data_IF_357905736394
#
_entry.id   IF_357905736394
#
_cell.length_a   1.000
_cell.length_b   1.000
_cell.length_c   1.000
_cell.angle_alpha   90.00
_cell.angle_beta   90.00
_cell.angle_gamma   90.00
#
_symmetry.space_group_name_H-M   'P 1'
#
loop_
_entity.id
_entity.type
_entity.pdbx_description
1 polymer ?
#
# COMPACT_ATOMS: atom_id res chain seq x y z
N UNK A 1 -2.15 -10.00 13.60
CA UNK A 1 -3.47 -8.80 13.79
C UNK A 1 -4.20 -9.19 13.10
N UNK A 2 -5.47 -9.69 13.12
CA UNK A 2 -6.17 -10.00 12.30
C UNK A 2 -7.48 -7.93 12.56
N UNK A 3 -7.59 -7.95 10.98
CA UNK A 3 -7.84 -6.47 10.58
C UNK A 3 -9.41 -6.51 10.59
N UNK A 4 -10.44 -6.34 11.38
CA UNK A 4 -11.60 -6.62 10.60
C UNK A 4 -12.41 -5.07 10.96
N UNK A 5 -13.26 -5.19 9.50
CA UNK A 5 -13.99 -3.34 9.83
C UNK A 5 -15.82 -4.07 10.27
N UNK A 6 -16.10 -3.33 11.23
CA UNK A 6 -17.38 -3.26 11.46
C UNK A 6 -18.08 -2.20 10.94
N UNK A 7 -18.85 -2.12 10.09
CA UNK A 7 -19.82 -0.98 9.70
C UNK A 7 -20.93 -0.73 9.87
N UNK A 8 -21.70 -0.75 10.23
CA UNK A 8 -23.46 -0.17 10.49
C UNK A 8 -22.86 1.37 10.01
N UNK A 9 -23.91 1.75 9.21
CA UNK A 9 -24.28 3.18 9.01
C UNK A 9 -24.11 3.39 7.53
N UNK A 10 -25.23 3.71 7.41
CA UNK A 10 -25.63 4.47 5.40
C UNK A 10 -25.45 5.58 5.55
N UNK A 11 -24.74 6.14 3.98
CA UNK A 11 -25.66 7.25 2.85
C UNK A 11 -24.17 7.00 2.05
N UNK A 12 -24.64 7.04 1.21
CA UNK A 12 -24.68 7.55 -0.16
C UNK A 12 -23.53 7.97 -1.12
N UNK A 13 -23.07 7.72 -1.42
CA UNK A 13 -22.42 7.92 -2.82
C UNK A 13 -21.76 6.57 -3.68
N UNK A 14 -21.89 6.80 -4.67
CA UNK A 14 -21.95 5.65 -5.66
C UNK A 14 -20.81 4.63 -5.26
N UNK A 15 -20.72 3.51 -4.98
CA UNK A 15 -19.82 2.85 -4.86
C UNK A 15 -18.23 2.73 -4.22
N UNK A 16 -18.58 4.07 -4.05
CA UNK A 16 -16.51 3.92 -3.54
C UNK A 16 -16.22 3.42 -1.80
N UNK A 17 -15.42 2.52 -1.71
CA UNK A 17 -15.15 2.38 -0.63
C UNK A 17 -13.82 2.77 0.16
N UNK A 18 -14.07 3.54 1.01
CA UNK A 18 -12.49 4.15 1.42
C UNK A 18 -11.34 3.06 1.67
N UNK A 19 -10.13 3.69 1.57
CA UNK A 19 -8.85 2.73 2.17
C UNK A 19 -9.00 2.27 4.13
N UNK A 20 -9.14 1.17 3.96
CA UNK A 20 -8.42 0.73 5.34
C UNK A 20 -6.69 0.75 5.60
N UNK A 21 -6.66 1.97 6.28
CA UNK A 21 -5.63 2.18 6.56
C UNK A 21 -5.04 1.46 8.06
N UNK A 22 -3.96 1.06 8.35
CA UNK A 22 -2.93 0.95 9.56
C UNK A 22 -3.44 1.71 10.37
N UNK A 23 -3.28 1.38 11.78
CA UNK A 23 -3.73 2.27 13.01
C UNK A 23 -2.79 3.53 13.37
N UNK A 24 -1.74 2.59 12.99
CA UNK A 24 -0.36 3.89 13.27
C UNK A 24 0.63 3.82 12.33
N UNK A 25 1.46 4.16 11.63
CA UNK A 25 2.33 4.18 10.70
C UNK A 25 3.10 3.18 11.60
N UNK A 26 3.30 1.92 11.38
CA UNK A 26 4.21 0.77 11.66
C UNK A 26 5.06 0.01 11.03
N UNK A 27 5.56 0.32 9.45
CA UNK A 27 5.97 -0.53 8.35
C UNK A 27 7.21 0.47 8.93
N UNK A 28 8.57 0.10 9.15
CA UNK A 28 9.71 0.36 8.81
C UNK A 28 10.82 -0.09 7.76
N UNK A 29 11.78 0.63 7.25
CA UNK A 29 12.47 -0.04 5.85
C UNK A 29 13.27 -0.73 6.80
N UNK A 30 13.62 -1.37 5.80
CA UNK A 30 14.42 -2.89 6.42
C UNK A 30 13.01 -4.09 7.18
N UNK A 31 12.36 -3.99 6.96
CA UNK A 31 11.04 -5.10 7.56
C UNK A 31 10.56 -5.28 6.34
N UNK A 32 10.03 -6.50 6.18
CA UNK A 32 9.47 -7.56 5.31
C UNK A 32 7.94 -6.94 5.22
N UNK A 33 6.97 -6.22 4.62
CA UNK A 33 5.40 -6.60 5.24
C UNK A 33 4.89 -7.58 4.48
N UNK A 34 4.56 -7.91 5.14
CA UNK A 34 3.67 -9.29 4.40
C UNK A 34 2.18 -9.41 3.93
N UNK A 35 1.24 -9.26 2.84
CA UNK A 35 -0.13 -9.37 3.25
C UNK A 35 -0.73 -10.88 2.18
N UNK A 36 -1.56 -11.66 2.81
CA UNK A 36 -1.76 -12.89 2.78
C UNK A 36 -3.11 -12.84 2.22
N UNK A 37 -3.68 -12.90 1.30
CA UNK A 37 -5.05 -13.13 1.16
C UNK A 37 -5.76 -14.41 1.39
N UNK A 38 -6.70 -14.70 2.76
CA UNK A 38 -7.20 -15.66 2.80
C UNK A 38 -8.95 -15.77 2.35
N UNK A 39 -9.55 -14.37 1.91
CA UNK A 39 -11.00 -14.25 0.86
C UNK A 39 -10.62 -13.48 -0.10
N UNK A 40 -11.12 -14.25 -1.54
CA UNK A 40 -11.07 -13.00 -2.46
C UNK A 40 -12.77 -12.79 -2.95
N UNK A 41 -12.55 -11.68 -3.30
CA UNK A 41 -14.51 -11.39 -3.74
C UNK A 41 -13.92 -11.22 -4.92
N UNK A 42 -14.87 -10.61 -6.00
CA UNK A 42 -14.85 -9.74 -7.52
C UNK A 42 -13.69 -8.61 -7.18
N UNK A 43 -12.70 -8.90 -8.61
CA UNK A 43 -11.69 -7.68 -8.65
C UNK A 43 -12.29 -6.80 -8.90
N UNK A 44 -12.05 -5.43 -8.69
CA UNK A 44 -12.15 -4.44 -9.13
C UNK A 44 -10.91 -3.50 -9.37
N UNK A 45 -11.07 -2.53 -10.86
CA UNK A 45 -9.75 -1.61 -11.30
C UNK A 45 -9.29 -0.51 -9.84
N UNK A 46 -10.35 -0.63 -9.24
CA UNK A 46 -9.97 -0.04 -7.71
C UNK A 46 -9.72 -0.43 -6.45
N UNK A 47 -9.69 -1.80 -6.25
CA UNK A 47 -8.83 -2.61 -5.57
C UNK A 47 -7.54 -2.12 -5.39
N UNK A 48 -7.32 -1.95 -4.47
CA UNK A 48 -5.61 -1.95 -4.17
C UNK A 48 -5.08 -2.47 -2.61
N UNK A 49 -4.09 -2.92 -2.60
CA UNK A 49 -3.13 -2.74 -1.73
C UNK A 49 -1.93 -2.30 -1.78
N UNK A 50 -1.01 -1.95 -0.71
CA UNK A 50 0.02 -1.50 -0.69
C UNK A 50 0.07 -0.55 0.75
N UNK A 51 1.27 0.62 0.65
CA UNK A 51 2.01 1.89 1.87
C UNK A 51 1.50 2.89 0.99
N UNK A 52 1.59 3.83 2.40
CA UNK A 52 1.73 5.12 1.83
C UNK A 52 2.75 5.86 2.55
N UNK A 53 2.59 6.93 2.62
CA UNK A 53 3.21 7.94 3.88
C UNK A 53 2.09 8.70 4.74
N UNK A 54 1.58 9.17 4.07
CA UNK A 54 0.01 9.41 5.19
C UNK A 54 -1.20 9.06 4.85
N UNK A 55 -1.90 8.71 5.58
CA UNK A 55 -3.64 8.50 5.75
C UNK A 55 -4.56 9.50 5.21
N UNK A 56 -4.81 9.56 3.88
CA UNK A 56 -6.31 10.38 3.77
C UNK A 56 -7.45 9.45 3.36
N UNK A 57 -8.46 10.24 4.67
CA UNK A 57 -9.64 9.69 4.91
C UNK A 57 -10.55 9.70 3.60
N UNK A 58 -10.38 10.57 2.31
CA UNK A 58 -11.33 10.40 1.44
C UNK A 58 -10.45 10.44 0.01
N UNK A 59 -9.58 8.83 0.34
CA UNK A 59 -9.36 8.23 -0.63
C UNK A 59 -9.78 7.33 -1.15
N UNK A 60 -10.37 6.78 -2.03
CA UNK A 60 -11.19 5.79 -2.73
C UNK A 60 -10.38 4.49 -2.85
N UNK A 61 -8.86 4.77 -3.14
CA UNK A 61 -7.74 4.13 -3.35
C UNK A 61 -6.43 4.33 -3.09
N UNK A 62 -5.45 3.23 -3.13
CA UNK A 62 -4.20 3.70 -2.29
C UNK A 62 -3.13 4.16 -3.95
N UNK A 63 -3.78 3.69 -5.40
CA UNK A 63 -3.60 4.67 -6.47
C UNK A 63 -3.29 6.44 -6.26
N UNK A 64 -2.58 6.78 -5.82
CA UNK A 64 -2.46 8.27 -5.99
C UNK A 64 -1.10 8.42 -5.26
N UNK A 65 -0.77 9.83 -5.40
CA UNK A 65 0.44 10.11 -5.06
C UNK A 65 0.96 10.00 -3.43
N UNK A 66 2.11 9.76 -3.37
CA UNK A 66 2.77 9.21 -1.76
C UNK A 66 2.23 8.12 -1.66
N UNK A 67 2.30 7.21 -2.36
CA UNK A 67 1.76 5.49 -2.15
C UNK A 67 2.17 4.95 -3.33
N UNK A 68 2.52 3.13 -2.53
CA UNK A 68 3.14 2.41 -3.63
C UNK A 68 1.69 1.29 -3.55
N UNK A 69 1.35 1.19 -4.92
CA UNK A 69 0.29 -0.29 -4.45
C UNK A 69 0.15 -0.87 -5.26
N UNK A 70 0.15 -2.19 -5.20
CA UNK A 70 -0.45 -3.23 -6.51
C UNK A 70 -2.50 -3.02 -6.15
N UNK A 71 -2.61 -3.56 -7.69
CA UNK A 71 -4.13 -3.63 -7.63
C UNK A 71 -4.57 -5.01 -7.94
N UNK A 72 -5.65 -5.76 -7.97
CA UNK A 72 -6.06 -6.98 -7.93
C UNK A 72 -6.39 -7.29 -9.32
N UNK A 73 -6.83 -6.15 -9.95
CA UNK A 73 -6.84 -6.41 -11.72
C UNK A 73 -5.75 -5.64 -12.81
N UNK A 74 -4.82 -4.96 -12.07
CA UNK A 74 -3.48 -4.94 -13.19
C UNK A 74 -2.52 -5.78 -12.85
N UNK A 75 -2.18 -6.14 -13.76
CA UNK A 75 -0.61 -6.58 -14.01
C UNK A 75 0.15 -5.51 -13.92
N UNK A 76 0.90 -4.70 -12.99
CA UNK A 76 2.20 -3.61 -12.86
C UNK A 76 3.10 -4.76 -13.49
N UNK A 77 3.22 -4.91 -14.83
CA UNK A 77 4.80 -4.85 -15.31
C UNK A 77 5.11 -6.35 -14.35
N UNK A 78 4.80 -7.37 -14.40
CA UNK A 78 4.88 -8.47 -14.53
C UNK A 78 4.66 -9.55 -12.83
N UNK A 79 3.93 -8.65 -12.30
CA UNK A 79 3.18 -9.83 -10.47
C UNK A 79 2.08 -10.36 -11.13
N UNK A 80 2.04 -11.58 -10.64
CA UNK A 80 0.83 -11.87 -10.90
C UNK A 80 -0.42 -11.68 -10.31
N UNK A 81 -2.07 -12.02 -10.82
CA UNK A 81 -3.10 -11.47 -10.42
C UNK A 81 -3.28 -12.07 -9.13
N UNK A 82 -3.83 -10.79 -7.87
CA UNK A 82 -4.26 -11.65 -6.95
C UNK A 82 -5.10 -12.40 -6.79
N UNK A 83 -4.46 -13.52 -5.91
CA UNK A 83 -5.98 -14.77 -5.57
C UNK A 83 -6.06 -14.98 -4.65
N UNK A 84 -6.84 -15.77 -4.19
CA UNK A 84 -7.47 -16.60 -2.37
C UNK A 84 -5.24 -17.42 -2.26
N UNK A 85 -4.73 -17.61 -1.42
CA UNK A 85 -3.87 -18.26 -1.01
C UNK A 85 -2.50 -17.12 -1.59
N UNK A 86 -2.89 -16.11 -2.54
CA UNK A 86 -1.40 -15.36 -2.65
C UNK A 86 -1.14 -14.68 -1.13
N UNK A 87 0.40 -14.36 -1.63
CA UNK A 87 0.90 -13.50 -0.58
C UNK A 87 2.20 -12.82 -1.24
N UNK A 88 1.81 -11.38 -1.12
CA UNK A 88 2.34 -10.21 -1.46
C UNK A 88 3.36 -9.58 -0.23
N UNK A 89 4.77 -9.43 -0.74
CA UNK A 89 5.74 -8.64 0.13
C UNK A 89 5.92 -7.68 -0.46
N UNK A 90 6.12 -6.61 0.66
CA UNK A 90 6.65 -5.41 0.56
C UNK A 90 8.03 -5.36 1.13
N UNK A 91 9.15 -5.06 0.17
CA UNK A 91 10.60 -4.71 1.16
C UNK A 91 11.16 -3.48 1.11
N UNK A 92 11.28 -2.54 1.58
CA UNK A 92 12.11 -1.68 1.20
C UNK A 92 13.42 -1.02 2.14
N UNK A 93 14.21 -0.70 1.28
CA UNK A 93 15.75 0.23 1.61
C UNK A 93 15.93 1.62 1.10
N UNK A 94 16.17 1.84 2.33
CA UNK A 94 16.56 3.40 1.71
C UNK A 94 17.55 3.37 1.11
N UNK A 95 18.19 4.29 0.06
CA UNK A 95 19.10 3.75 -0.98
C UNK A 95 19.97 5.31 -0.74
N UNK A 96 19.24 6.01 -0.65
CA UNK A 96 20.07 7.51 -0.48
C UNK A 96 19.14 8.58 0.02
N UNK A 97 19.14 9.49 1.13
CA UNK A 97 19.19 10.73 1.68
C UNK A 97 19.67 12.03 1.15
N UNK A 98 18.82 12.71 0.32
CA UNK A 98 19.40 13.80 -0.19
C UNK A 98 19.63 15.03 1.03
N UNK A 99 20.21 15.29 1.22
CA UNK A 99 20.85 16.68 2.14
C UNK A 99 20.62 18.10 0.75
N UNK A 100 19.57 18.75 1.44
CA UNK A 100 19.04 20.14 0.70
C UNK A 100 20.15 20.92 0.98
N UNK A 101 20.86 21.12 0.24
CA UNK A 101 22.14 21.98 0.34
C UNK A 101 22.05 24.06 -0.06
N UNK A 102 20.68 24.79 0.22
CA UNK A 102 20.74 25.74 0.20
C UNK A 102 19.73 26.54 0.54
N UNK A 103 18.38 25.86 1.58
CA UNK A 103 17.48 26.58 2.26
C UNK A 103 17.04 25.25 3.59
N UNK A 104 17.20 26.06 4.47
CA UNK A 104 16.35 25.42 5.43
C UNK A 104 14.91 25.09 5.96
N UNK A 105 14.12 25.91 4.53
CA UNK A 105 12.71 25.28 5.22
C UNK A 105 12.28 24.53 3.77
N UNK A 106 12.77 23.64 3.27
CA UNK A 106 12.81 22.57 2.16
C UNK A 106 12.88 21.32 2.17
N UNK A 107 12.09 20.46 2.21
CA UNK A 107 11.85 19.18 2.45
C UNK A 107 13.59 18.45 2.27
N UNK A 108 13.60 17.51 2.78
CA UNK A 108 15.48 16.48 2.09
C UNK A 108 14.26 15.35 1.35
N UNK A 109 14.69 15.67 0.60
CA UNK A 109 14.41 13.87 -0.17
C UNK A 109 15.04 12.73 -0.16
N UNK A 110 14.21 11.60 -0.21
CA UNK A 110 14.27 10.10 0.25
C UNK A 110 14.51 9.15 -0.58
N UNK A 111 14.58 8.65 -1.41
CA UNK A 111 14.60 7.10 -2.14
C UNK A 111 14.94 6.45 -1.56
N UNK A 112 13.43 5.80 -1.79
CA UNK A 112 13.56 4.42 -1.40
C UNK A 112 13.97 3.41 -2.37
N UNK A 113 14.32 2.41 -2.34
CA UNK A 113 14.00 0.98 -3.21
C UNK A 113 13.05 -0.42 -2.53
N UNK A 114 12.13 0.02 -3.37
CA UNK A 114 10.54 -0.61 -2.88
C UNK A 114 10.92 -2.22 -4.00
N UNK A 115 10.83 -3.57 -3.34
CA UNK A 115 10.78 -4.61 -4.30
C UNK A 115 9.51 -5.15 -3.68
N UNK A 116 8.33 -5.74 -4.58
CA UNK A 116 7.11 -6.27 -4.38
C UNK A 116 7.63 -8.04 -4.99
N UNK A 117 7.12 -8.50 -4.01
CA UNK A 117 6.99 -9.57 -4.51
C UNK A 117 5.48 -10.22 -4.46
N UNK A 118 5.11 -11.17 -5.31
CA UNK A 118 4.36 -12.33 -5.68
C UNK A 118 4.29 -13.34 -5.85
N UNK A 119 4.25 -14.70 -5.16
CA UNK A 119 4.44 -15.89 -5.66
C UNK A 119 5.80 -16.12 -6.39
N UNK A 120 6.20 -16.00 -7.22
CA UNK A 120 7.55 -16.27 -8.05
C UNK A 120 7.74 -15.16 -8.56
N UNK A 121 7.05 -14.16 -8.69
CA UNK A 121 7.73 -12.35 -9.38
C UNK A 121 7.84 -11.39 -8.47
N UNK A 122 8.63 -10.75 -8.75
CA UNK A 122 8.96 -9.45 -7.87
C UNK A 122 9.56 -8.62 -8.90
N UNK A 123 8.87 -7.22 -8.47
CA UNK A 123 9.51 -6.08 -9.26
C UNK A 123 9.63 -5.14 -8.27
N UNK A 124 10.69 -4.61 -8.65
CA UNK A 124 12.13 -3.60 -7.90
C UNK A 124 11.85 -2.26 -8.74
N UNK A 125 11.84 -1.48 -7.71
CA UNK A 125 11.96 0.17 -8.57
C UNK A 125 12.18 0.94 -7.63
N UNK A 126 12.42 2.14 -7.99
CA UNK A 126 13.49 3.28 -7.22
C UNK A 126 11.90 4.44 -6.87
N UNK A 127 11.33 4.15 -5.18
CA UNK A 127 10.48 5.37 -5.05
C UNK A 127 11.13 6.65 -4.53
N UNK A 128 10.89 7.66 -4.77
CA UNK A 128 11.47 9.24 -4.66
C UNK A 128 10.04 9.76 -3.92
N UNK A 129 10.91 10.39 -2.75
CA UNK A 129 9.76 11.02 -1.64
C UNK A 129 10.05 12.39 -1.50
N UNK A 130 9.37 13.32 -1.37
CA UNK A 130 9.65 14.75 -1.39
C UNK A 130 9.72 14.90 0.21
N UNK A 131 9.94 14.35 1.10
CA UNK A 131 10.33 14.15 2.32
C UNK A 131 10.63 12.87 3.30
N UNK A 132 11.43 12.71 4.21
CA UNK A 132 12.05 11.99 4.96
C UNK A 132 10.96 11.45 5.83
N UNK A 133 10.70 10.08 5.91
CA UNK A 133 9.88 9.40 6.30
C UNK A 133 10.86 8.13 7.71
N UNK A 134 10.15 8.23 8.75
CA UNK A 134 11.14 6.40 9.72
C UNK A 134 9.81 5.70 9.28
N UNK A 135 8.56 5.75 8.92
CA UNK A 135 7.62 4.67 9.21
C UNK A 135 7.21 5.38 7.99
N UNK A 136 5.82 4.04 7.72
CA UNK A 136 4.90 4.31 6.57
C UNK A 136 3.45 3.90 7.14
N UNK A 137 2.47 3.93 6.58
CA UNK A 137 1.29 3.57 6.80
C UNK A 137 0.93 2.36 5.64
N UNK A 138 0.45 1.34 5.89
CA UNK A 138 -0.09 0.46 5.04
C UNK A 138 -1.27 0.18 4.70
N UNK A 139 -2.28 -0.67 4.32
CA UNK A 139 -3.27 -0.25 3.73
C UNK A 139 -4.10 -1.14 2.72
N UNK A 140 -5.69 -1.27 2.40
CA UNK A 140 -5.90 -2.34 1.54
C UNK A 140 -7.26 -1.00 1.14
N UNK A 141 -8.10 -1.18 -0.16
CA UNK A 141 -9.26 -0.54 -0.12
C UNK A 141 -9.70 -1.99 -1.31
N UNK A 142 -11.22 -2.41 -1.22
CA UNK A 142 -11.84 -3.30 -2.00
C UNK A 142 -13.29 -2.86 -2.40
N UNK A 143 -13.67 -2.65 -3.38
CA UNK A 143 -15.05 -2.11 -3.55
C UNK A 143 -16.21 -2.99 -3.37
N UNK A 144 -15.76 -4.79 -3.76
CA UNK A 144 -16.73 -5.63 -3.48
C UNK A 144 -16.33 -6.14 -2.54
N UNK A 145 -17.64 -6.71 -1.56
CA UNK A 145 -17.09 -7.78 -0.06
C UNK A 145 -16.75 -9.29 -0.78
N UNK A 146 -16.34 -9.97 0.51
CA UNK A 146 -15.47 -11.09 0.24
C UNK A 146 -14.37 -11.10 0.38
N UNK A 147 -13.59 -9.74 0.45
CA UNK A 147 -11.83 -10.20 0.56
C UNK A 147 -11.49 -9.89 1.69
N UNK A 148 -10.29 -10.83 1.97
CA UNK A 148 -10.11 -10.86 3.71
C UNK A 148 -8.87 -11.28 3.33
N UNK A 149 -7.61 -10.25 4.09
CA UNK A 149 -6.28 -9.99 3.63
C UNK A 149 -5.95 -9.79 5.34
N UNK A 150 -4.66 -10.79 5.62
CA UNK A 150 -3.89 -10.90 6.88
C UNK A 150 -2.68 -10.03 6.33
N UNK A 151 -2.11 -9.13 7.90
CA UNK A 151 -0.84 -8.73 7.54
C UNK A 151 0.04 -9.25 8.52
N UNK A 152 1.33 -9.17 8.24
CA UNK A 152 2.69 -9.77 9.23
C UNK A 152 3.19 -8.73 9.07
#
# INVERSE_FOLDING_TARGET
>A
MALRSDSSSSSSSTGCTSVLYSKSPSYFCGQTLTFKITAAGPTDKCDSVGVCVDKRSEADSLQRDQAVCISTNEMTNQLPIVTFGSAITFDMEVVSVFPNNNNPSDASGLKLRVTIGSGNREVVFDWLLDQVVDCLFFGCSFIHPGWKVLVF
#
